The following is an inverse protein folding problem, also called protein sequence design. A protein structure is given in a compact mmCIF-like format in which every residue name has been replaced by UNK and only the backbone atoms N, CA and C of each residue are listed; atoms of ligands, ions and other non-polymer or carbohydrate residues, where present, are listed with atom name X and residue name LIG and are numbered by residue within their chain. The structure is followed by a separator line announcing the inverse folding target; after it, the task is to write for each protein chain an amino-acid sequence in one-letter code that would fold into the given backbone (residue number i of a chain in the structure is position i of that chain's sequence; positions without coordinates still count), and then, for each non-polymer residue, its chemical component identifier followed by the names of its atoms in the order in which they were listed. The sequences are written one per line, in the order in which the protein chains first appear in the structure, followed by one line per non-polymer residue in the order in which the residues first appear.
data_IF_775524712818
#
_entry.id   IF_775524712818
#
_cell.length_a   1.000
_cell.length_b   1.000
_cell.length_c   1.000
_cell.angle_alpha   90.00
_cell.angle_beta   90.00
_cell.angle_gamma   90.00
#
_symmetry.space_group_name_H-M   'P 1'
#
loop_
_entity.id
_entity.type
_entity.pdbx_description
1 polymer ?
#
# COMPACT_ATOMS: atom_id res chain seq x y z
N UNK A 1 2.06 -25.51 16.57
CA UNK A 1 2.46 -25.05 15.85
C UNK A 1 3.47 -25.58 15.65
N UNK A 2 3.94 -25.37 13.62
CA UNK A 2 4.60 -26.11 12.86
C UNK A 2 6.20 -25.05 12.91
N UNK A 3 7.25 -25.93 13.03
CA UNK A 3 8.95 -25.15 12.68
C UNK A 3 8.23 -23.66 12.64
N UNK A 4 8.06 -23.30 11.20
CA UNK A 4 7.94 -22.25 10.51
C UNK A 4 7.16 -21.49 11.15
N UNK A 5 5.71 -21.30 12.08
CA UNK A 5 5.13 -20.69 12.98
C UNK A 5 5.67 -19.98 14.20
N UNK A 6 6.63 -21.25 14.43
CA UNK A 6 7.22 -21.35 15.84
C UNK A 6 8.33 -20.21 15.45
N UNK A 7 9.19 -20.39 14.48
CA UNK A 7 10.34 -19.37 14.46
C UNK A 7 9.83 -17.91 13.99
N UNK A 8 8.42 -17.95 13.25
CA UNK A 8 7.63 -16.54 13.42
C UNK A 8 7.72 -15.75 14.43
N UNK A 9 6.98 -16.28 15.32
CA UNK A 9 6.40 -15.87 16.36
C UNK A 9 7.55 -15.43 17.55
N UNK A 10 8.66 -15.99 17.50
CA UNK A 10 9.98 -15.68 18.07
C UNK A 10 10.70 -14.61 17.76
N UNK A 11 10.53 -14.48 16.21
CA UNK A 11 11.31 -13.49 15.60
C UNK A 11 10.71 -12.35 16.03
N UNK A 12 8.75 -12.37 15.98
CA UNK A 12 8.53 -10.93 16.25
C UNK A 12 8.53 -10.63 17.99
N UNK A 13 8.74 -11.86 18.49
CA UNK A 13 9.11 -11.42 20.11
C UNK A 13 10.33 -11.24 20.63
N UNK A 14 11.15 -11.20 19.72
CA UNK A 14 12.62 -11.00 19.70
C UNK A 14 12.53 -9.53 19.19
N UNK A 15 12.17 -9.07 17.87
CA UNK A 15 12.49 -7.84 18.02
C UNK A 15 11.21 -6.67 18.11
N UNK A 16 10.57 -7.35 19.25
CA UNK A 16 9.30 -6.34 19.84
C UNK A 16 10.03 -5.03 19.68
N UNK A 17 9.49 -3.87 19.93
CA UNK A 17 9.88 -2.45 19.87
C UNK A 17 11.15 -2.02 19.51
N UNK A 18 11.83 -2.85 18.16
CA UNK A 18 12.45 -2.05 17.44
C UNK A 18 12.40 -1.87 16.27
N UNK A 19 12.93 -0.89 14.92
CA UNK A 19 12.02 -0.52 14.18
C UNK A 19 13.50 -0.47 13.25
N UNK A 20 13.02 -0.23 11.52
CA UNK A 20 14.37 -0.73 10.15
C UNK A 20 15.23 0.75 10.65
N UNK A 21 16.75 0.04 9.85
CA UNK A 21 17.44 1.19 10.42
C UNK A 21 17.14 2.16 8.86
N UNK A 22 17.13 2.10 7.68
CA UNK A 22 16.74 2.91 6.60
C UNK A 22 15.41 3.86 7.32
N UNK A 23 14.33 3.02 7.22
CA UNK A 23 13.04 3.19 7.49
C UNK A 23 12.23 3.47 9.05
N UNK A 24 12.48 3.77 9.98
CA UNK A 24 12.04 3.95 11.00
C UNK A 24 11.04 4.26 11.69
N UNK A 25 9.69 4.23 10.61
CA UNK A 25 8.10 3.89 10.49
C UNK A 25 7.98 2.17 10.85
N UNK A 26 8.71 1.67 9.88
CA UNK A 26 8.52 -0.02 9.89
C UNK A 26 9.32 -0.63 10.82
N UNK A 27 8.63 -1.50 11.23
CA UNK A 27 8.96 -2.58 12.71
C UNK A 27 10.14 -3.04 12.24
N UNK A 28 11.23 -3.74 13.13
CA UNK A 28 12.35 -4.27 12.51
C UNK A 28 11.75 -5.93 12.17
N UNK A 29 10.98 -6.35 12.67
CA UNK A 29 10.46 -8.00 12.08
C UNK A 29 9.88 -7.75 10.86
N UNK A 30 9.41 -6.58 10.28
CA UNK A 30 9.17 -6.61 8.56
C UNK A 30 10.47 -7.29 7.78
N UNK A 31 11.70 -7.23 7.95
CA UNK A 31 12.89 -7.50 7.12
C UNK A 31 13.05 -9.17 7.56
N UNK A 32 13.14 -9.84 8.48
CA UNK A 32 12.89 -11.17 8.54
C UNK A 32 11.58 -11.85 8.08
N UNK A 33 10.68 -11.24 7.90
CA UNK A 33 9.65 -12.07 7.34
C UNK A 33 9.83 -11.82 6.08
N UNK A 34 10.20 -10.67 5.40
CA UNK A 34 10.23 -10.67 3.51
C UNK A 34 11.83 -11.69 3.52
N UNK A 35 12.78 -12.17 4.20
CA UNK A 35 13.54 -13.03 3.99
C UNK A 35 12.98 -14.11 3.55
N UNK A 36 12.24 -14.71 5.10
CA UNK A 36 11.42 -16.01 5.18
C UNK A 36 10.50 -16.41 3.57
N UNK A 37 9.61 -15.13 3.53
CA UNK A 37 8.83 -15.37 2.00
C UNK A 37 9.80 -15.77 1.17
N UNK A 38 11.04 -14.82 0.87
CA UNK A 38 11.37 -15.02 -0.50
C UNK A 38 12.09 -16.67 -0.50
N UNK A 39 12.48 -17.05 0.44
CA UNK A 39 12.93 -18.44 0.61
C UNK A 39 11.70 -19.63 0.73
N UNK A 40 10.90 -19.02 0.87
CA UNK A 40 9.34 -19.44 0.51
C UNK A 40 8.97 -19.55 -0.73
N UNK A 41 9.59 -18.35 -1.48
CA UNK A 41 9.10 -18.26 -2.92
C UNK A 41 9.73 -19.28 -3.76
N UNK A 42 10.87 -19.41 -3.73
CA UNK A 42 11.87 -20.24 -4.48
C UNK A 42 11.72 -21.90 -3.99
N UNK A 43 10.54 -22.13 -2.86
CA UNK A 43 10.56 -23.97 -2.30
C UNK A 43 11.91 -24.48 -1.52
N UNK A 44 12.25 -23.37 -0.74
CA UNK A 44 13.31 -23.77 0.07
C UNK A 44 12.57 -24.61 1.28
N UNK A 45 13.19 -25.93 2.29
CA UNK A 45 12.38 -26.16 3.47
C UNK A 45 12.13 -25.93 4.98
N UNK A 46 11.59 -26.03 5.17
CA UNK A 46 10.90 -25.47 6.42
C UNK A 46 12.20 -25.07 7.36
N UNK A 47 13.44 -25.63 8.05
CA UNK A 47 14.50 -25.15 8.43
C UNK A 47 15.07 -24.23 8.40
N UNK A 48 15.35 -23.96 6.23
CA UNK A 48 15.66 -22.91 6.18
C UNK A 48 14.74 -21.85 5.88
N UNK A 49 13.53 -21.96 6.13
CA UNK A 49 12.20 -20.92 5.89
C UNK A 49 12.44 -20.10 7.71
N UNK A 50 12.69 -21.08 8.40
CA UNK A 50 12.36 -20.61 9.77
C UNK A 50 13.82 -20.02 10.12
N UNK A 51 14.80 -20.27 9.37
CA UNK A 51 16.75 -19.32 9.90
C UNK A 51 16.43 -18.49 8.89
N UNK A 52 15.50 -18.05 8.02
CA UNK A 52 14.97 -16.51 7.40
C UNK A 52 14.81 -16.01 8.41
N UNK A 53 13.63 -16.24 9.20
CA UNK A 53 12.76 -15.73 10.25
C UNK A 53 13.95 -15.27 11.49
N UNK A 54 15.17 -16.14 11.50
CA UNK A 54 15.81 -16.00 12.73
C UNK A 54 16.80 -15.35 12.68
N UNK A 55 17.70 -15.02 11.26
CA UNK A 55 18.43 -15.02 10.90
C UNK A 55 19.42 -13.48 11.76
N UNK A 56 18.35 -12.40 11.95
CA UNK A 56 18.85 -11.29 12.91
C UNK A 56 18.94 -11.72 14.28
N UNK A 57 18.34 -12.49 14.86
CA UNK A 57 17.77 -12.48 16.38
C UNK A 57 19.43 -12.97 17.25
N UNK A 58 20.50 -13.59 16.33
CA UNK A 58 21.51 -13.66 17.38
C UNK A 58 22.20 -12.40 17.52
N UNK A 59 21.85 -11.44 16.50
CA UNK A 59 23.03 -10.07 16.21
C UNK A 59 22.40 -9.13 16.83
N UNK A 60 20.83 -9.32 16.28
CA UNK A 60 20.16 -7.61 16.87
C UNK A 60 19.49 -7.92 18.19
N UNK A 61 19.91 -9.06 18.83
CA UNK A 61 18.28 -8.97 20.12
C UNK A 61 19.98 -10.01 21.31
N UNK A 62 18.84 -10.14 22.38
CA UNK A 62 20.00 -10.14 23.75
C UNK A 62 19.73 -12.13 23.62
N UNK A 63 19.50 -13.02 22.28
CA UNK A 63 18.69 -14.09 22.70
C UNK A 63 20.55 -14.94 21.70
N UNK A 64 20.76 -15.82 22.52
CA UNK A 64 22.39 -16.73 22.28
C UNK A 64 22.11 -17.87 21.67
N UNK A 65 23.38 -18.54 20.85
CA UNK A 65 23.51 -20.31 19.97
C UNK A 65 22.68 -21.01 20.71
N UNK A 66 22.62 -21.13 22.66
CA UNK A 66 21.94 -22.27 23.13
C UNK A 66 20.86 -21.71 23.02
N UNK A 67 20.24 -20.35 22.87
CA UNK A 67 18.41 -20.72 22.80
C UNK A 67 18.01 -21.23 21.67
N UNK A 68 19.02 -20.82 20.27
CA UNK A 68 18.10 -21.38 19.05
C UNK A 68 18.59 -22.23 19.16
N UNK A 69 19.26 -23.38 19.61
CA UNK A 69 19.85 -24.61 19.58
C UNK A 69 18.84 -25.12 20.11
N UNK A 70 18.29 -24.92 21.48
CA UNK A 70 17.37 -26.12 22.32
C UNK A 70 15.58 -25.85 21.64
N UNK A 71 15.35 -24.02 21.04
CA UNK A 71 14.41 -24.46 20.70
C UNK A 71 13.93 -24.93 19.11
N UNK A 72 15.03 -24.72 18.20
CA UNK A 72 14.49 -25.40 17.09
C UNK A 72 15.84 -26.27 16.55
N UNK A 73 16.55 -26.87 17.20
CA UNK A 73 17.61 -27.39 16.90
C UNK A 73 18.83 -27.04 16.40
N UNK A 74 19.84 -27.91 16.26
CA UNK A 74 21.28 -27.53 15.65
C UNK A 74 21.21 -27.60 14.15
N UNK A 75 20.54 -27.70 13.41
CA UNK A 75 20.21 -27.52 11.95
C UNK A 75 19.55 -26.22 11.35
N UNK A 76 19.23 -25.45 12.37
CA UNK A 76 18.27 -24.14 12.19
C UNK A 76 19.73 -23.19 12.79
N UNK A 77 20.13 -23.45 13.95
CA UNK A 77 21.49 -22.60 14.50
C UNK A 77 22.58 -22.62 13.39
N UNK A 78 22.79 -23.90 12.85
CA UNK A 78 23.77 -23.77 11.89
C UNK A 78 23.70 -22.87 10.66
N UNK A 79 22.09 -22.87 10.40
CA UNK A 79 21.99 -21.52 9.25
C UNK A 79 21.97 -20.13 9.84
N UNK A 80 21.21 -19.92 10.81
CA UNK A 80 21.36 -18.95 11.42
C UNK A 80 22.85 -18.42 11.76
N UNK A 81 23.36 -18.91 12.26
CA UNK A 81 25.30 -18.62 12.86
C UNK A 81 25.49 -18.19 11.60
N UNK A 82 25.78 -18.75 9.99
CA UNK A 82 25.91 -18.51 8.87
C UNK A 82 25.90 -16.72 8.58
N UNK A 83 24.55 -17.20 8.49
CA UNK A 83 23.91 -15.64 8.36
C UNK A 83 23.91 -14.04 9.42
N UNK A 84 24.68 -14.81 10.53
CA UNK A 84 24.94 -13.63 11.60
C UNK A 84 26.77 -13.63 11.65
N UNK A 85 27.15 -11.87 11.74
CA UNK A 85 28.71 -11.62 11.97
C UNK A 85 29.18 -12.06 12.94
N UNK A 86 30.00 -12.67 13.37
CA UNK A 86 30.61 -13.26 14.53
C UNK A 86 31.59 -12.24 15.55
N UNK A 87 31.81 -11.43 15.25
CA UNK A 87 32.49 -10.25 16.07
C UNK A 87 32.26 -9.34 15.27
N UNK A 88 31.63 -7.95 16.27
CA UNK A 88 31.45 -6.89 16.31
C UNK A 88 32.08 -6.14 16.70
N UNK A 89 33.35 -6.64 17.45
CA UNK A 89 34.61 -5.86 17.91
C UNK A 89 35.08 -5.55 16.40
N UNK A 90 35.16 -6.06 15.65
CA UNK A 90 36.47 -6.13 14.33
C UNK A 90 35.51 -4.99 13.32
N UNK A 91 36.53 -4.35 12.34
CA UNK A 91 36.20 -3.01 11.36
C UNK A 91 34.86 -3.89 10.65
N UNK A 92 34.51 -2.76 10.06
CA UNK A 92 33.35 -3.11 9.30
C UNK A 92 33.94 -3.97 7.44
N UNK A 93 34.84 -3.31 7.67
CA UNK A 93 35.81 -3.91 6.33
C UNK A 93 36.44 -5.43 6.20
N UNK A 94 36.88 -5.55 7.68
CA UNK A 94 37.19 -6.94 7.79
C UNK A 94 35.82 -7.81 7.79
N UNK A 95 35.11 -7.72 8.76
CA UNK A 95 33.58 -8.65 9.24
C UNK A 95 33.08 -8.71 7.21
N UNK A 96 32.94 -8.33 6.43
CA UNK A 96 32.32 -7.96 5.21
C UNK A 96 33.24 -9.02 4.22
N UNK A 97 34.65 -8.75 4.84
CA UNK A 97 35.80 -9.70 3.84
C UNK A 97 35.56 -10.83 4.58
N UNK A 98 35.57 -11.08 5.14
CA UNK A 98 35.17 -12.44 6.24
C UNK A 98 33.52 -12.78 5.93
N UNK A 99 32.53 -12.36 5.87
CA UNK A 99 31.73 -12.70 5.17
C UNK A 99 31.66 -12.74 3.55
N UNK A 100 32.66 -12.39 2.78
CA UNK A 100 32.84 -12.85 1.53
C UNK A 100 33.71 -13.91 1.24
N UNK A 101 34.54 -14.15 2.19
CA UNK A 101 35.41 -15.36 2.08
C UNK A 101 34.39 -16.58 2.47
N UNK A 102 33.85 -16.51 3.10
CA UNK A 102 33.04 -17.78 4.26
C UNK A 102 32.14 -17.86 3.42
N UNK A 103 31.09 -17.32 2.63
CA UNK A 103 30.32 -17.63 1.76
C UNK A 103 30.70 -18.61 0.58
N UNK A 104 31.88 -18.68 0.46
CA UNK A 104 32.29 -18.80 -1.08
C UNK A 104 31.90 -20.28 -0.74
N UNK A 105 32.53 -21.17 0.06
CA UNK A 105 32.47 -22.60 0.77
C UNK A 105 31.48 -23.54 1.31
N UNK A 106 29.91 -22.70 1.28
CA UNK A 106 28.65 -23.13 1.67
C UNK A 106 27.85 -23.82 0.62
N UNK A 107 27.55 -24.63 1.21
CA UNK A 107 26.23 -25.26 0.29
C UNK A 107 25.04 -24.46 0.23
N UNK A 108 24.14 -24.66 -0.94
CA UNK A 108 22.93 -24.41 -1.28
C UNK A 108 21.73 -23.72 -0.13
N UNK A 109 21.48 -24.18 1.12
CA UNK A 109 20.94 -24.47 1.66
C UNK A 109 21.28 -23.11 2.80
N UNK A 110 22.67 -22.75 2.99
CA UNK A 110 23.54 -21.33 3.63
C UNK A 110 23.37 -20.47 2.91
N UNK A 111 23.39 -20.65 1.68
CA UNK A 111 23.93 -19.47 0.54
C UNK A 111 22.51 -18.90 0.36
N UNK A 112 21.19 -19.81 0.48
CA UNK A 112 19.86 -19.26 0.08
C UNK A 112 19.66 -18.08 1.25
N UNK A 113 19.97 -18.50 2.28
CA UNK A 113 19.49 -18.03 3.74
C UNK A 113 20.20 -16.28 3.47
N UNK A 114 21.39 -16.27 3.16
CA UNK A 114 22.73 -15.19 2.93
C UNK A 114 21.95 -14.10 1.91
N UNK A 115 21.66 -14.74 0.51
CA UNK A 115 21.00 -14.13 -0.62
C UNK A 115 19.74 -13.76 -0.28
N UNK A 116 18.91 -14.50 0.16
CA UNK A 116 17.55 -13.46 0.48
C UNK A 116 17.44 -12.37 1.76
N UNK A 117 18.59 -12.76 2.32
CA UNK A 117 19.02 -11.17 3.19
C UNK A 117 19.06 -10.01 2.12
N UNK A 118 20.60 -10.69 1.49
CA UNK A 118 20.95 -9.16 0.57
C UNK A 118 20.13 -9.08 -0.09
N UNK A 119 18.67 -9.46 -1.27
CA UNK A 119 17.55 -9.33 -1.27
C UNK A 119 16.66 -8.74 -1.14
N UNK A 120 16.97 -8.97 0.52
CA UNK A 120 15.68 -7.73 0.58
C UNK A 120 16.16 -6.42 1.46
N UNK A 121 17.08 -6.68 1.36
CA UNK A 121 17.96 -5.54 1.61
C UNK A 121 17.83 -4.94 0.10
N UNK A 122 18.39 -5.16 -0.47
CA UNK A 122 18.78 -4.63 -1.82
C UNK A 122 17.74 -4.06 -2.31
N UNK A 123 16.19 -4.54 -2.02
CA UNK A 123 14.85 -4.11 -2.59
C UNK A 123 14.51 -3.04 -1.95
N UNK A 124 14.94 -3.13 -0.40
CA UNK A 124 14.11 -1.77 0.73
C UNK A 124 14.96 -0.92 0.30
N UNK A 125 16.79 -0.42 -0.21
CA UNK A 125 16.94 0.70 -1.16
C UNK A 125 17.10 1.09 -1.98
N UNK A 126 16.65 0.51 -3.26
CA UNK A 126 16.14 0.23 -4.25
C UNK A 126 14.82 1.13 -4.20
N UNK A 127 13.78 0.83 -3.62
CA UNK A 127 12.51 1.49 -3.80
C UNK A 127 12.70 2.74 -2.89
N UNK A 128 13.89 2.65 -1.58
CA UNK A 128 13.85 3.68 -1.16
C UNK A 128 14.52 4.92 -1.90
N UNK A 129 15.59 4.72 -2.84
CA UNK A 129 16.26 5.33 -3.81
C UNK A 129 15.70 6.06 -4.78
N UNK A 130 14.38 5.09 -5.23
CA UNK A 130 13.23 5.41 -6.26
C UNK A 130 12.41 6.60 -5.80
N UNK A 131 12.04 6.16 -4.69
CA UNK A 131 10.98 7.42 -3.71
C UNK A 131 11.64 8.46 -3.44
N UNK A 132 12.43 8.33 -2.91
CA UNK A 132 13.32 9.91 -1.99
C UNK A 132 14.70 10.50 -2.94
N UNK A 133 15.28 9.77 -3.83
CA UNK A 133 16.35 9.94 -4.58
C UNK A 133 17.58 9.18 -3.66
N UNK A 134 18.60 9.40 -4.08
CA UNK A 134 20.04 8.46 -3.83
C UNK A 134 20.15 8.51 -2.61
N UNK A 135 19.98 7.16 -2.03
CA UNK A 135 19.49 7.39 -0.30
C UNK A 135 21.02 6.44 0.59
N UNK A 136 21.94 6.26 -0.37
CA UNK A 136 23.24 5.79 0.09
C UNK A 136 24.10 6.57 1.32
N UNK A 137 23.63 7.76 1.53
CA UNK A 137 24.08 8.41 2.62
C UNK A 137 23.58 7.96 4.36
N UNK A 138 22.61 7.12 3.93
CA UNK A 138 21.76 6.33 5.15
C UNK A 138 22.04 5.03 5.33
N UNK A 139 22.92 4.57 4.63
CA UNK A 139 23.74 2.90 4.59
C UNK A 139 24.95 3.64 5.26
N UNK A 140 25.46 2.26 6.46
CA UNK A 140 26.28 2.93 7.38
C UNK A 140 27.99 3.07 6.68
N UNK A 141 27.98 2.84 5.38
CA UNK A 141 29.28 3.27 4.78
C UNK A 141 28.82 3.80 3.28
N UNK A 142 29.34 4.49 2.32
CA UNK A 142 28.83 5.10 1.15
C UNK A 142 28.71 4.12 0.39
N UNK A 143 28.32 4.86 -1.17
CA UNK A 143 28.08 4.10 -2.84
C UNK A 143 29.29 2.65 -2.70
N UNK A 144 30.60 3.10 -2.92
CA UNK A 144 31.50 2.03 -3.03
C UNK A 144 31.76 1.48 -1.83
N UNK A 145 31.62 1.19 -0.65
CA UNK A 145 31.71 -0.09 0.24
C UNK A 145 30.60 -0.56 0.09
N UNK A 146 29.70 0.00 -0.23
CA UNK A 146 28.52 -1.50 -0.23
C UNK A 146 28.23 -2.02 -1.68
N UNK A 147 28.73 -1.16 -3.06
CA UNK A 147 29.13 -1.47 -4.31
C UNK A 147 29.50 -2.94 -3.80
N UNK A 148 31.05 -2.82 -3.49
CA UNK A 148 31.80 -3.57 -2.85
C UNK A 148 31.90 -4.79 -2.14
N UNK A 149 30.99 -4.45 -1.06
CA UNK A 149 30.11 -5.35 -0.38
C UNK A 149 29.58 -6.59 -1.13
N UNK A 150 28.22 -6.14 -2.01
CA UNK A 150 27.36 -6.68 -2.27
C UNK A 150 27.45 -7.77 -3.72
N UNK A 151 28.68 -6.75 -4.51
CA UNK A 151 29.81 -7.51 -5.69
C UNK A 151 30.17 -8.73 -5.28
N UNK A 152 30.97 -8.52 -4.24
CA UNK A 152 31.76 -9.75 -3.23
C UNK A 152 30.72 -10.82 -2.82
N UNK A 153 29.80 -10.98 -2.17
CA UNK A 153 28.55 -11.63 -1.99
C UNK A 153 27.98 -12.24 -2.90
N UNK A 154 28.00 -11.85 -3.96
CA UNK A 154 27.22 -12.24 -5.13
C UNK A 154 28.26 -13.60 -5.26
N UNK A 155 29.24 -12.85 -6.16
CA UNK A 155 30.62 -13.57 -6.46
C UNK A 155 30.69 -14.65 -5.43
N UNK A 156 30.75 -14.80 -4.41
CA UNK A 156 30.73 -15.89 -3.38
C UNK A 156 29.33 -16.71 -3.69
N UNK A 157 28.18 -16.15 -3.71
CA UNK A 157 27.18 -16.56 -3.45
C UNK A 157 27.11 -18.10 -4.85
N UNK A 158 27.31 -17.26 -6.26
CA UNK A 158 27.47 -18.17 -7.48
C UNK A 158 28.30 -19.06 -7.38
N UNK A 159 29.57 -19.21 -6.30
CA UNK A 159 30.55 -19.87 -6.34
C UNK A 159 30.34 -21.73 -6.15
N UNK A 160 30.59 -22.49 -6.87
CA UNK A 160 30.49 -23.60 -7.61
C UNK A 160 28.90 -24.08 -7.67
N UNK A 161 28.40 -23.03 -8.16
CA UNK A 161 26.32 -23.19 -8.45
C UNK A 161 26.12 -22.96 -9.61
N UNK A 162 25.14 -22.89 -9.67
CA UNK A 162 24.40 -22.48 -11.21
C UNK A 162 23.89 -21.04 -10.86
N UNK A 163 24.68 -20.23 -11.39
CA UNK A 163 24.48 -18.63 -11.47
C UNK A 163 23.31 -18.50 -12.50
N UNK A 164 22.60 -19.47 -12.76
CA UNK A 164 21.43 -19.05 -13.63
C UNK A 164 19.73 -19.32 -12.36
N UNK A 165 20.27 -19.96 -11.70
CA UNK A 165 19.63 -20.16 -10.16
C UNK A 165 18.28 -18.90 -10.09
N UNK A 166 17.28 -18.86 -9.91
CA UNK A 166 16.47 -17.64 -10.24
C UNK A 166 16.54 -16.33 -9.08
N UNK A 167 17.21 -17.07 -7.85
CA UNK A 167 17.24 -16.44 -6.54
C UNK A 167 19.04 -15.91 -6.84
N UNK A 168 19.74 -16.35 -7.34
CA UNK A 168 20.46 -15.17 -7.90
C UNK A 168 21.11 -13.76 -8.60
N UNK A 169 19.88 -14.84 -9.38
CA UNK A 169 19.53 -13.66 -11.21
C UNK A 169 18.75 -12.45 -10.54
N UNK A 170 17.93 -12.91 -9.05
CA UNK A 170 16.83 -11.47 -8.40
C UNK A 170 18.41 -10.86 -8.18
N UNK A 171 19.16 -11.19 -7.05
CA UNK A 171 19.97 -10.79 -6.65
C UNK A 171 21.17 -9.96 -7.54
N UNK A 172 21.22 -10.39 -8.85
CA UNK A 172 22.52 -9.36 -9.31
C UNK A 172 21.36 -8.18 -10.22
N UNK A 173 19.92 -8.72 -10.65
CA UNK A 173 19.38 -7.52 -11.12
C UNK A 173 19.49 -6.72 -9.51
N UNK A 174 19.36 -7.11 -9.03
CA UNK A 174 18.98 -5.81 -7.95
C UNK A 174 20.76 -5.04 -7.75
N UNK A 175 21.46 -5.39 -7.75
CA UNK A 175 22.78 -5.18 -7.60
C UNK A 175 23.01 -4.27 -8.92
N UNK A 176 22.37 -4.70 -10.03
CA UNK A 176 22.65 -4.11 -11.52
C UNK A 176 21.77 -2.85 -11.24
N UNK A 177 20.88 -2.39 -11.18
CA UNK A 177 19.96 -1.99 -10.80
C UNK A 177 20.24 -0.81 -9.66
N UNK A 178 20.77 -0.90 -8.54
CA UNK A 178 21.03 -0.04 -7.55
C UNK A 178 22.14 0.30 -7.48
N UNK A 179 23.37 -0.40 -8.14
CA UNK A 179 24.78 0.49 -8.23
C UNK A 179 25.00 0.79 -10.08
N UNK A 180 24.93 0.29 -10.51
CA UNK A 180 24.92 0.44 -12.00
C UNK A 180 23.91 1.68 -12.84
N UNK A 181 22.36 1.97 -12.42
CA UNK A 181 21.57 2.03 -12.72
C UNK A 181 20.73 1.33 -13.74
N UNK A 182 20.97 0.08 -14.32
CA UNK A 182 20.63 -0.71 -14.83
C UNK A 182 19.43 -0.75 -14.93
N UNK A 183 18.20 -0.02 -15.44
CA UNK A 183 16.56 -0.34 -15.26
C UNK A 183 16.02 -0.82 -16.24
N UNK A 184 15.39 -1.84 -15.73
CA UNK A 184 14.72 -2.62 -16.80
C UNK A 184 13.99 -1.83 -18.05
N UNK A 185 13.92 -0.55 -17.82
CA UNK A 185 13.35 0.08 -18.41
C UNK A 185 13.38 1.45 -18.96
N UNK A 186 14.72 0.87 -19.66
CA UNK A 186 15.33 2.43 -20.63
C UNK A 186 14.83 2.53 -21.60
N UNK A 187 14.23 1.56 -22.45
CA UNK A 187 12.89 1.86 -23.88
C UNK A 187 11.86 2.82 -23.01
N UNK A 188 11.53 2.50 -22.36
CA UNK A 188 9.78 3.53 -21.47
C UNK A 188 11.03 4.87 -21.05
N UNK A 189 11.98 5.28 -20.33
CA UNK A 189 12.42 6.39 -20.22
C UNK A 189 13.04 6.95 -21.74
N UNK A 190 13.72 6.35 -22.18
CA UNK A 190 15.13 6.61 -23.40
C UNK A 190 14.13 7.05 -24.20
N UNK A 191 13.17 6.75 -24.82
CA UNK A 191 12.02 6.53 -25.83
C UNK A 191 10.92 6.67 -25.91
N UNK A 192 10.35 6.70 -24.83
CA UNK A 192 8.83 6.78 -24.66
C UNK A 192 8.82 7.92 -23.99
N UNK A 193 9.26 8.28 -22.86
CA UNK A 193 9.45 9.68 -22.30
C UNK A 193 10.52 10.49 -22.17
N UNK A 194 11.63 10.50 -23.37
CA UNK A 194 12.82 11.19 -23.77
C UNK A 194 12.30 12.71 -23.68
N UNK A 195 11.22 13.20 -24.09
CA UNK A 195 10.84 14.65 -24.08
C UNK A 195 10.45 14.99 -22.79
N UNK A 196 10.02 14.07 -22.16
CA UNK A 196 9.48 14.32 -20.57
C UNK A 196 9.67 13.18 -19.42
N UNK A 197 10.63 13.67 -18.92
CA UNK A 197 11.73 13.50 -17.80
C UNK A 197 10.85 13.88 -16.18
N UNK A 198 10.13 14.51 -16.28
CA UNK A 198 8.97 15.07 -15.24
C UNK A 198 8.03 13.72 -14.72
N UNK A 199 7.21 13.42 -16.18
CA UNK A 199 5.91 12.85 -15.83
C UNK A 199 6.91 11.41 -15.82
N UNK A 200 7.96 10.97 -16.41
CA UNK A 200 8.48 9.69 -15.81
C UNK A 200 8.98 9.68 -14.14
N UNK A 201 9.39 10.56 -13.74
CA UNK A 201 10.03 10.86 -12.84
C UNK A 201 9.07 10.06 -11.53
N UNK A 202 7.56 11.24 -11.94
CA UNK A 202 6.21 11.55 -10.90
C UNK A 202 5.72 9.61 -11.16
N UNK A 203 5.49 8.91 -12.38
CA UNK A 203 5.42 7.33 -12.56
C UNK A 203 5.76 6.40 -12.03
N UNK A 204 7.64 6.91 -12.02
CA UNK A 204 8.77 5.85 -11.16
C UNK A 204 7.96 5.55 -9.36
N UNK A 205 8.45 7.32 -9.25
CA UNK A 205 7.59 7.42 -7.77
C UNK A 205 6.53 6.26 -7.33
N UNK A 206 5.37 6.48 -8.13
CA UNK A 206 4.33 5.67 -7.98
C UNK A 206 4.41 3.98 -8.25
N UNK A 207 5.12 3.97 -9.34
CA UNK A 207 5.19 2.68 -9.21
C UNK A 207 6.13 2.05 -8.00
N UNK A 208 7.48 2.50 -7.38
CA UNK A 208 7.87 2.14 -6.42
C UNK A 208 7.04 2.58 -4.86
N UNK A 209 6.27 3.05 -4.54
CA UNK A 209 5.33 3.11 -4.05
C UNK A 209 4.30 1.90 -3.98
N UNK A 210 4.00 2.00 -4.67
CA UNK A 210 2.59 0.63 -4.84
C UNK A 210 3.58 -1.02 -4.89
N UNK A 211 4.78 -0.64 -5.55
CA UNK A 211 6.33 -2.30 -4.69
C UNK A 211 6.28 -2.36 -3.61
N UNK A 212 6.68 -1.32 -2.81
CA UNK A 212 6.71 -1.22 -1.36
C UNK A 212 4.93 -1.88 -1.00
N UNK A 213 4.26 -1.24 -0.95
CA UNK A 213 2.89 -1.99 -0.46
C UNK A 213 2.37 -3.05 -0.56
N UNK A 214 2.92 -3.94 -1.60
CA UNK A 214 2.70 -5.30 -2.24
C UNK A 214 3.17 -5.64 -1.09
N UNK A 215 4.57 -5.51 -0.78
CA UNK A 215 6.22 -6.00 0.05
C UNK A 215 5.33 -5.80 1.53
N UNK A 216 5.02 -5.01 2.21
CA UNK A 216 4.44 -4.70 3.06
C UNK A 216 2.96 -5.87 3.63
N UNK A 217 1.80 -5.77 2.15
CA UNK A 217 1.05 -6.72 2.48
C UNK A 217 1.26 -8.16 2.33
N UNK A 218 2.46 -8.21 1.86
CA UNK A 218 2.52 -9.84 2.17
C UNK A 218 3.26 -10.78 3.43
N UNK A 219 3.59 -9.65 4.21
CA UNK A 219 4.06 -9.91 5.57
C UNK A 219 2.57 -10.59 6.40
N UNK A 220 1.42 -9.48 6.70
CA UNK A 220 0.24 -9.87 7.50
C UNK A 220 -1.01 -10.84 6.08
N UNK A 221 -0.94 -12.17 6.93
CA UNK A 221 -1.80 -12.62 5.77
C UNK A 221 -3.52 -12.84 5.97
N UNK A 222 -3.81 -11.74 7.45
CA UNK A 222 -5.28 -11.45 7.87
C UNK A 222 -5.55 -10.10 7.10
N UNK A 223 -5.20 -9.41 6.17
CA UNK A 223 -5.63 -7.95 6.04
C UNK A 223 -6.62 -7.96 5.69
N UNK A 224 -7.18 -6.52 5.87
CA UNK A 224 -8.34 -6.00 5.70
C UNK A 224 -8.17 -5.42 4.19
N UNK A 225 -9.14 -5.92 3.68
CA UNK A 225 -9.20 -4.93 2.20
C UNK A 225 -9.21 -2.94 2.54
N UNK A 226 -8.62 -2.60 1.88
CA UNK A 226 -8.32 -1.19 2.13
C UNK A 226 -9.57 -0.34 0.93
N UNK A 227 -10.65 0.91 1.38
CA UNK A 227 -11.68 0.81 1.12
C UNK A 227 -11.36 2.33 0.66
N UNK A 228 -11.63 2.47 -0.18
CA UNK A 228 -10.98 3.99 -0.89
C UNK A 228 -12.84 4.43 -1.52
N UNK A 229 -13.26 5.58 -1.08
CA UNK A 229 -14.70 6.35 -1.59
C UNK A 229 -14.33 7.42 -2.23
N UNK A 230 -14.96 7.82 -3.58
CA UNK A 230 -14.48 9.08 -4.68
C UNK A 230 -16.06 9.60 -4.43
N UNK A 231 -15.75 10.89 -4.00
CA UNK A 231 -17.10 11.98 -3.85
C UNK A 231 -16.61 13.14 -5.03
N UNK A 232 -17.63 14.09 -5.25
CA UNK A 232 -17.22 15.28 -5.69
C UNK A 232 -18.31 15.56 -6.54
N UNK A 233 -17.82 17.05 -6.65
CA UNK A 233 -18.70 17.99 -8.28
C UNK A 233 -18.88 17.36 -9.21
N UNK A 234 -20.10 17.24 -10.27
CA UNK A 234 -20.40 16.89 -11.56
C UNK A 234 -19.46 17.40 -12.17
N UNK A 235 -19.21 16.66 -13.33
CA UNK A 235 -17.86 16.69 -14.06
C UNK A 235 -16.75 17.40 -13.56
N UNK A 236 -15.65 16.17 -12.33
CA UNK A 236 -14.75 16.62 -12.14
C UNK A 236 -13.61 15.64 -12.87
N UNK A 237 -13.92 14.90 -13.69
CA UNK A 237 -13.25 13.39 -14.01
C UNK A 237 -13.25 12.29 -13.16
N UNK A 238 -14.16 11.99 -12.49
CA UNK A 238 -13.94 11.16 -11.81
C UNK A 238 -14.01 9.66 -11.87
N UNK A 239 -14.70 9.57 -13.08
CA UNK A 239 -14.68 8.02 -13.86
C UNK A 239 -13.45 7.86 -14.77
N UNK A 240 -12.67 9.04 -15.28
CA UNK A 240 -11.56 8.61 -15.62
C UNK A 240 -10.20 8.17 -14.71
N UNK A 241 -10.21 8.98 -13.26
CA UNK A 241 -9.53 8.94 -12.48
C UNK A 241 -9.91 7.68 -11.57
N UNK A 242 -10.69 6.57 -11.13
CA UNK A 242 -11.13 5.69 -10.55
C UNK A 242 -10.81 4.52 -11.98
N UNK A 243 -10.72 4.42 -13.18
CA UNK A 243 -10.60 3.54 -14.42
C UNK A 243 -9.11 3.77 -13.95
N UNK A 244 -8.49 4.74 -14.35
CA UNK A 244 -7.01 4.91 -13.78
C UNK A 244 -6.16 3.96 -12.61
N UNK A 245 -6.99 4.49 -12.11
CA UNK A 245 -6.60 3.91 -10.67
C UNK A 245 -6.71 2.33 -10.06
N UNK A 246 -7.21 2.03 -10.96
CA UNK A 246 -8.15 0.57 -10.99
C UNK A 246 -7.27 -0.16 -11.95
N UNK A 247 -6.98 0.27 -13.58
CA UNK A 247 -5.76 -0.29 -13.97
C UNK A 247 -4.35 0.06 -13.41
N UNK A 248 -3.51 1.20 -12.97
CA UNK A 248 -2.74 1.47 -12.02
C UNK A 248 -2.03 0.22 -10.85
N UNK A 249 -2.93 0.02 -9.84
CA UNK A 249 -2.96 -0.90 -8.85
C UNK A 249 -3.27 -2.52 -9.51
N UNK A 250 -4.00 -2.71 -10.55
CA UNK A 250 -4.14 -4.19 -11.34
C UNK A 250 -3.40 -4.47 -11.90
N UNK A 251 -2.27 -4.01 -12.68
CA UNK A 251 -0.82 -4.19 -13.51
C UNK A 251 -0.20 -4.61 -12.45
N UNK A 252 -0.47 -3.59 -10.67
CA UNK A 252 0.82 -3.61 -10.08
C UNK A 252 0.67 -5.01 -9.00
N UNK A 253 -0.50 -6.10 -9.66
CA UNK A 253 -0.29 -7.30 -9.02
C UNK A 253 -1.25 -7.55 -7.73
N UNK A 254 -2.51 -6.02 -7.46
CA UNK A 254 -3.36 -6.04 -6.64
C UNK A 254 -4.92 -7.03 -7.39
N UNK A 255 -5.18 -7.04 -6.10
CA UNK A 255 -6.46 -7.91 -6.26
C UNK A 255 -7.81 -6.31 -5.86
N UNK A 256 -8.94 -6.01 -7.11
CA UNK A 256 -9.69 -4.67 -6.87
C UNK A 256 -10.84 -5.12 -7.28
N UNK A 257 -11.63 -4.57 -6.33
CA UNK A 257 -13.27 -4.61 -6.41
C UNK A 257 -13.62 -2.90 -6.79
N UNK A 258 -13.94 -2.86 -7.75
CA UNK A 258 -14.94 -1.88 -7.94
C UNK A 258 -16.43 -1.86 -7.61
N UNK A 259 -17.20 -0.88 -6.93
CA UNK A 259 -18.49 -1.05 -6.46
C UNK A 259 -19.16 0.43 -7.33
N UNK A 260 -20.20 -0.10 -8.14
CA UNK A 260 -20.76 0.95 -8.60
C UNK A 260 -21.41 2.16 -7.86
N UNK A 261 -22.18 3.31 -8.13
CA UNK A 261 -22.86 3.88 -7.65
C UNK A 261 -24.34 3.66 -7.04
N UNK A 262 -24.65 2.97 -5.74
CA UNK A 262 -25.51 2.10 -5.46
C UNK A 262 -26.61 2.94 -6.10
N UNK A 263 -27.37 4.12 -6.11
CA UNK A 263 -28.25 3.97 -6.51
C UNK A 263 -28.76 3.88 -7.98
N UNK A 264 -27.67 4.13 -8.58
CA UNK A 264 -27.72 4.28 -10.28
C UNK A 264 -27.45 3.04 -11.05
N UNK A 265 -27.10 2.17 -9.87
CA UNK A 265 -26.90 0.56 -9.82
C UNK A 265 -28.28 -0.03 -10.53
N UNK A 266 -27.98 -1.28 -11.37
CA UNK A 266 -28.81 -2.43 -11.42
C UNK A 266 -29.51 -3.28 -10.31
N UNK A 267 -28.78 -3.55 -9.86
CA UNK A 267 -29.41 -3.75 -8.08
C UNK A 267 -30.31 -3.22 -7.19
N UNK A 268 -30.10 -1.51 -7.54
CA UNK A 268 -30.73 -0.69 -6.26
C UNK A 268 -32.20 -1.11 -7.35
N UNK A 269 -31.69 -0.73 -8.63
CA UNK A 269 -32.90 -0.40 -9.56
C UNK A 269 -34.25 -1.72 -9.91
N UNK A 270 -33.49 -2.99 -9.58
CA UNK A 270 -34.72 -4.22 -10.04
C UNK A 270 -35.11 -4.49 -8.08
N UNK A 271 -33.69 -5.07 -7.37
CA UNK A 271 -34.23 -5.68 -6.24
C UNK A 271 -34.62 -4.86 -4.76
N UNK A 272 -34.27 -3.36 -4.81
CA UNK A 272 -34.43 -2.85 -3.90
C UNK A 272 -35.31 -1.49 -3.83
N UNK A 273 -34.82 -0.66 -5.03
CA UNK A 273 -35.89 0.41 -5.29
C UNK A 273 -37.30 0.12 -5.38
N UNK A 274 -37.95 -0.90 -5.75
CA UNK A 274 -39.15 -1.43 -5.77
C UNK A 274 -39.61 -1.40 -4.27
N UNK A 275 -39.27 -1.80 -3.10
CA UNK A 275 -39.61 -2.08 -2.07
C UNK A 275 -39.56 -0.51 -1.62
N UNK A 276 -38.98 0.30 -1.65
CA UNK A 276 -38.42 1.50 -1.42
C UNK A 276 -39.09 2.81 -2.61
N UNK A 277 -40.22 2.53 -3.05
CA UNK A 277 -41.01 3.27 -3.98
C UNK A 277 -41.67 4.29 -3.59
N UNK A 278 -42.50 3.78 -2.45
CA UNK A 278 -43.55 4.22 -2.33
C UNK A 278 -43.52 5.02 -1.05
N UNK A 279 -41.78 4.84 -0.01
CA UNK A 279 -41.76 5.36 1.06
C UNK A 279 -41.64 7.22 0.54
N UNK A 280 -41.26 7.67 1.55
CA UNK A 280 -40.97 9.22 1.79
C UNK A 280 -40.17 9.22 1.96
N UNK A 281 -39.12 10.21 1.18
CA UNK A 281 -37.88 10.69 1.09
C UNK A 281 -37.23 10.50 2.51
N UNK A 282 -37.84 10.77 3.55
CA UNK A 282 -36.94 10.30 4.51
C UNK A 282 -36.77 9.28 4.91
N UNK A 283 -37.67 8.31 4.68
CA UNK A 283 -37.54 6.90 4.81
C UNK A 283 -36.18 6.13 3.86
N UNK A 284 -36.18 7.12 2.19
CA UNK A 284 -35.55 6.26 1.65
C UNK A 284 -34.43 6.64 1.60
N UNK A 285 -33.45 7.62 2.36
CA UNK A 285 -32.53 8.10 2.62
C UNK A 285 -32.24 7.00 3.77
N UNK A 286 -32.78 7.08 4.77
CA UNK A 286 -32.79 6.16 5.81
C UNK A 286 -32.58 4.78 5.69
N UNK A 287 -32.88 4.11 4.35
CA UNK A 287 -32.39 2.73 4.34
C UNK A 287 -30.87 2.34 3.03
N UNK A 288 -31.12 3.86 2.72
CA UNK A 288 -30.09 3.53 1.60
C UNK A 288 -28.45 3.30 2.17
N UNK A 289 -28.05 3.58 3.73
CA UNK A 289 -26.88 3.29 3.58
C UNK A 289 -26.54 1.58 4.57
N UNK A 290 -28.07 1.16 4.77
CA UNK A 290 -27.73 -0.03 5.70
C UNK A 290 -27.57 -0.85 3.93
N UNK A 291 -28.10 -0.72 2.74
CA UNK A 291 -27.99 -1.33 1.47
C UNK A 291 -26.71 -1.38 1.29
N UNK A 292 -26.10 -0.13 1.21
CA UNK A 292 -24.82 -0.11 0.86
C UNK A 292 -23.65 -0.73 1.66
N UNK A 293 -23.78 -0.59 2.89
CA UNK A 293 -23.03 -1.15 3.79
C UNK A 293 -23.09 -2.93 3.50
N UNK A 294 -24.08 -3.47 3.46
CA UNK A 294 -24.32 -5.29 2.84
C UNK A 294 -23.69 -4.97 1.63
N UNK A 295 -23.70 -4.50 0.48
CA UNK A 295 -22.88 -4.45 -0.19
C UNK A 295 -21.06 -4.16 -0.39
N UNK A 296 -20.77 -3.67 0.26
CA UNK A 296 -19.39 -3.05 1.05
C UNK A 296 -19.31 -4.88 2.14
N UNK A 297 -20.21 -4.82 2.74
CA UNK A 297 -19.93 -6.12 3.25
C UNK A 297 -19.57 -7.88 2.86
N UNK A 298 -20.86 -7.57 1.29
CA UNK A 298 -20.15 -8.67 0.72
C UNK A 298 -18.95 -8.74 -0.17
N UNK A 299 -18.33 -7.21 -0.52
CA UNK A 299 -17.24 -7.24 -1.38
C UNK A 299 -16.23 -7.61 -0.25
N UNK A 300 -16.10 -7.34 0.49
CA UNK A 300 -15.25 -7.52 1.70
C UNK A 300 -15.26 -9.13 1.84
N UNK A 301 -16.14 -9.56 1.75
CA UNK A 301 -15.95 -11.30 2.27
C UNK A 301 -15.16 -12.22 1.05
N UNK A 302 -15.30 -11.17 -0.19
CA UNK A 302 -14.41 -11.70 -1.33
C UNK A 302 -12.97 -11.46 -1.21
N UNK A 303 -12.56 -10.80 -0.02
CA UNK A 303 -10.86 -11.08 0.17
C UNK A 303 -10.49 -10.07 -0.91
N UNK A 304 -10.83 -9.09 -1.17
CA UNK A 304 -9.99 -8.09 -2.42
C UNK A 304 -8.72 -7.06 -1.81
N UNK A 305 -8.03 -6.98 -2.54
CA UNK A 305 -6.66 -6.19 -1.34
C UNK A 305 -6.98 -4.41 -1.33
N UNK A 306 -8.54 -4.24 -2.65
CA UNK A 306 -8.74 -2.81 -1.99
C UNK A 306 -9.81 -2.75 -2.92
N UNK A 307 -11.13 -2.25 -2.20
CA UNK A 307 -12.39 -2.26 -2.71
C UNK A 307 -12.30 -0.52 -2.99
N UNK A 308 -13.04 0.43 -4.25
CA UNK A 308 -13.19 1.48 -4.63
C UNK A 308 -14.26 2.34 -4.62
N UNK A 309 -15.04 2.45 -4.25
CA UNK A 309 -16.91 2.94 -4.45
C UNK A 309 -16.72 4.08 -5.03
N UNK A 310 -17.53 4.28 -6.14
CA UNK A 310 -18.10 5.62 -6.74
C UNK A 310 -19.04 5.83 -6.20
N UNK A 311 -19.16 7.11 -5.85
CA UNK A 311 -20.08 8.37 -5.04
C UNK A 311 -21.08 6.92 -4.27
N UNK A 312 -20.49 6.72 -2.91
CA UNK A 312 -21.15 6.01 -2.22
C UNK A 312 -21.64 6.92 -0.91
N UNK A 313 -21.57 7.03 0.43
CA UNK A 313 -22.22 7.21 1.27
C UNK A 313 -21.88 8.69 1.77
N UNK A 314 -20.64 9.27 2.04
CA UNK A 314 -20.24 10.68 1.68
C UNK A 314 -20.95 11.42 0.44
N UNK A 315 -20.77 10.75 -0.77
CA UNK A 315 -21.50 11.59 -1.61
C UNK A 315 -23.07 11.61 -1.41
N UNK A 316 -23.58 10.78 -1.03
CA UNK A 316 -25.10 10.62 0.07
C UNK A 316 -25.21 12.17 0.37
N UNK A 317 -24.09 11.95 2.05
CA UNK A 317 -24.18 12.90 2.99
C UNK A 317 -24.26 14.54 2.54
N UNK A 318 -23.48 14.48 1.52
CA UNK A 318 -23.14 15.48 0.87
C UNK A 318 -24.75 16.03 -0.02
N UNK A 319 -25.39 15.47 -0.56
CA UNK A 319 -27.02 15.10 -1.73
C UNK A 319 -27.79 16.34 0.02
N UNK A 320 -27.98 15.12 1.00
CA UNK A 320 -28.38 15.75 2.70
C UNK A 320 -28.50 16.52 2.73
N UNK A 321 -27.06 16.86 3.20
CA UNK A 321 -26.66 18.05 3.47
C UNK A 321 -26.94 19.71 2.38
N UNK A 322 -27.41 19.38 1.04
CA UNK A 322 -27.90 20.52 0.27
C UNK A 322 -29.29 20.58 0.29
N UNK A 323 -30.16 19.48 0.51
CA UNK A 323 -31.28 19.53 1.10
C UNK A 323 -31.63 20.19 2.46
N UNK A 324 -30.73 20.38 3.22
CA UNK A 324 -30.91 21.08 4.47
C UNK A 324 -30.95 22.85 4.03
N UNK A 325 -29.09 22.96 3.24
CA UNK A 325 -29.59 24.36 2.83
C UNK A 325 -30.62 25.09 2.41
N UNK A 326 -31.25 24.12 1.55
CA UNK A 326 -32.46 24.66 0.31
C UNK A 326 -33.65 24.67 1.43
N UNK A 327 -33.40 24.09 3.08
CA UNK A 327 -34.73 23.93 3.88
C UNK A 327 -35.83 22.62 3.39
N UNK A 328 -35.44 22.20 2.84
CA UNK A 328 -36.17 20.58 2.20
C UNK A 328 -36.33 19.52 3.14
N UNK A 329 -35.65 20.14 4.27
CA UNK A 329 -35.40 19.04 5.05
C UNK A 329 -35.07 20.05 6.44
N UNK A 330 -35.91 19.19 7.84
CA UNK A 330 -35.77 19.64 9.05
C UNK A 330 -34.30 19.61 9.45
N UNK A 331 -33.69 20.25 10.23
CA UNK A 331 -32.87 20.36 11.52
C UNK A 331 -32.33 19.13 11.97
N UNK A 332 -33.50 18.32 12.52
CA UNK A 332 -33.87 17.09 12.86
C UNK A 332 -33.40 16.00 12.65
N UNK A 333 -34.01 15.67 11.23
CA UNK A 333 -33.98 15.23 10.15
C UNK A 333 -32.31 14.88 9.63
N UNK A 334 -32.13 16.40 9.73
CA UNK A 334 -30.15 16.23 9.19
C UNK A 334 -29.62 15.75 10.38
N UNK A 335 -29.82 15.66 11.57
CA UNK A 335 -29.12 15.14 12.78
C UNK A 335 -28.95 13.64 12.67
N UNK A 336 -30.93 13.25 12.40
CA UNK A 336 -30.93 11.81 12.25
C UNK A 336 -29.90 11.05 11.33
N UNK A 337 -30.18 11.88 10.17
CA UNK A 337 -29.18 11.29 8.93
C UNK A 337 -27.55 11.15 9.27
N UNK A 338 -26.87 12.37 9.90
CA UNK A 338 -25.97 12.38 10.36
C UNK A 338 -25.50 11.24 11.24
N UNK A 339 -26.22 10.60 12.03
CA UNK A 339 -26.32 9.67 13.09
C UNK A 339 -26.08 8.58 12.58
N UNK A 340 -27.18 8.18 11.50
CA UNK A 340 -26.77 6.91 10.63
C UNK A 340 -25.62 6.96 9.72
N UNK A 341 -25.66 7.87 9.12
CA UNK A 341 -24.27 8.30 8.06
C UNK A 341 -22.86 8.00 8.64
N UNK A 342 -22.93 8.59 9.55
CA UNK A 342 -21.06 8.93 9.73
C UNK A 342 -20.37 7.68 10.33
N UNK A 343 -21.11 7.51 11.35
CA UNK A 343 -20.76 5.95 12.02
C UNK A 343 -20.12 4.91 10.99
N UNK A 344 -21.18 4.91 9.75
CA UNK A 344 -20.65 3.70 8.92
C UNK A 344 -19.70 4.38 7.91
N UNK A 345 -19.61 5.41 7.38
CA UNK A 345 -18.48 5.82 6.83
C UNK A 345 -17.39 5.51 7.50
N UNK A 346 -17.52 6.67 8.88
CA UNK A 346 -15.69 6.52 9.87
C UNK A 346 -15.26 4.66 9.94
N UNK A 347 -16.41 4.07 10.23
CA UNK A 347 -16.07 2.73 10.28
C UNK A 347 -15.73 1.50 9.49
N UNK A 348 -16.36 1.81 7.88
CA UNK A 348 -16.02 0.69 7.25
C UNK A 348 -15.38 1.47 5.56
N UNK A 349 -14.69 2.79 5.70
CA UNK A 349 -13.99 3.87 4.73
C UNK A 349 -12.79 4.13 5.51
N UNK A 350 -11.54 3.54 4.71
CA UNK A 350 -10.25 4.51 5.03
C UNK A 350 -9.69 5.70 4.28
N UNK A 351 -10.42 6.06 3.23
CA UNK A 351 -10.04 7.13 2.86
C UNK A 351 -11.11 7.42 1.86
N UNK A 352 -11.13 9.07 1.58
CA UNK A 352 -12.32 9.18 0.82
C UNK A 352 -11.76 10.21 -0.40
N UNK A 353 -11.44 10.44 -1.49
CA UNK A 353 -10.92 10.88 -2.05
C UNK A 353 -12.25 12.29 -2.97
N UNK A 354 -12.64 13.44 -2.22
CA UNK A 354 -13.14 14.49 -2.90
C UNK A 354 -12.83 15.49 -4.45
N UNK A 355 -13.09 15.27 -5.39
CA UNK A 355 -12.88 16.32 -6.49
C UNK A 355 -14.33 17.30 -6.43
N UNK A 356 -13.49 18.60 -6.32
CA UNK A 356 -13.90 20.08 -6.69
C UNK A 356 -13.55 20.60 -8.06
N UNK A 357 -14.59 21.56 -8.29
CA UNK A 357 -14.11 22.76 -9.64
C UNK A 357 -15.47 23.56 -9.77
N UNK A 358 -14.83 24.85 -9.68
CA UNK A 358 -16.05 25.99 -9.97
C UNK A 358 -16.99 25.83 -11.32
N UNK A 359 -17.96 26.31 -11.01
CA UNK A 359 -19.11 26.16 -11.62
C UNK A 359 -19.20 26.45 -13.15
N UNK A 360 -18.09 27.65 -13.08
CA UNK A 360 -17.97 27.23 -14.88
C UNK A 360 -17.39 25.91 -15.88
N UNK A 361 -16.54 26.02 -15.12
CA UNK A 361 -15.15 24.98 -15.22
C UNK A 361 -16.54 23.59 -15.60
N UNK A 362 -16.81 23.12 -14.32
CA UNK A 362 -17.99 22.21 -14.26
C UNK A 362 -18.50 22.13 -15.76
N UNK A 363 -19.37 23.25 -16.14
CA UNK A 363 -20.21 23.13 -17.14
C UNK A 363 -19.27 23.36 -18.91
N UNK A 364 -18.39 24.30 -18.58
CA UNK A 364 -17.65 23.92 -19.62
C UNK A 364 -17.37 22.55 -20.14
N UNK A 365 -16.59 21.85 -19.02
CA UNK A 365 -16.49 20.50 -19.52
C UNK A 365 -17.49 19.85 -19.96
N UNK A 366 -19.04 19.96 -19.64
CA UNK A 366 -19.81 19.24 -19.95
C UNK A 366 -20.62 19.22 -20.97
N UNK A 367 -20.32 20.93 -21.80
CA UNK A 367 -20.45 21.15 -23.23
C UNK A 367 -19.50 20.69 -23.83
N UNK A 368 -18.28 20.47 -23.67
CA UNK A 368 -16.90 20.14 -24.33
C UNK A 368 -17.55 18.66 -25.10
N UNK A 369 -18.16 17.75 -23.41
CA UNK A 369 -18.35 16.33 -24.25
C UNK A 369 -19.44 16.13 -25.30
N UNK A 370 -20.46 16.96 -25.14
CA UNK A 370 -21.34 16.77 -25.88
C UNK A 370 -21.40 17.53 -26.94
N UNK A 371 -22.13 16.96 -28.73
CA UNK A 371 -22.08 18.03 -29.29
C UNK A 371 -23.60 18.95 -29.64
N UNK A 372 -23.55 19.39 -28.37
CA UNK A 372 -24.94 20.11 -28.50
C UNK A 372 -24.68 21.38 -27.39
N UNK A 373 -25.49 22.53 -28.31
CA UNK A 373 -25.58 23.38 -27.19
C UNK A 373 -26.80 24.18 -26.33
N UNK A 374 -27.46 23.20 -26.47
CA UNK A 374 -28.85 23.11 -25.53
C UNK A 374 -28.57 23.52 -24.33
N UNK A 375 -29.22 24.25 -23.82
CA UNK A 375 -29.12 24.89 -22.01
C UNK A 375 -29.59 23.36 -21.28
N UNK A 376 -29.03 23.06 -20.51
CA UNK A 376 -28.89 22.13 -19.32
C UNK A 376 -29.86 22.44 -18.54
N UNK A 377 -31.00 20.96 -18.06
CA UNK A 377 -31.68 21.32 -17.14
C UNK A 377 -31.29 21.00 -15.79
N UNK A 378 -30.17 20.41 -15.58
CA UNK A 378 -29.93 19.54 -14.14
C UNK A 378 -27.81 19.90 -14.05
N UNK A 379 -27.67 20.79 -14.79
CA UNK A 379 -26.15 21.01 -14.28
C UNK A 379 -25.99 22.69 -15.01
N UNK A 380 -26.36 23.74 -13.82
CA UNK A 380 -26.28 25.07 -14.03
C UNK A 380 -25.81 25.73 -12.89
N UNK A 381 -24.92 26.83 -12.74
CA UNK A 381 -23.63 27.58 -11.68
C UNK A 381 -24.60 27.27 -10.40
N UNK A 382 -25.50 27.46 -10.11
CA UNK A 382 -26.23 27.65 -8.97
C UNK A 382 -25.89 26.15 -8.36
N UNK A 383 -26.85 25.31 -9.44
CA UNK A 383 -26.32 23.65 -9.31
C UNK A 383 -25.08 23.25 -8.32
N UNK A 384 -24.53 23.70 -9.10
CA UNK A 384 -22.60 23.58 -9.00
C UNK A 384 -22.46 24.18 -7.58
N UNK A 385 -22.66 25.78 -7.37
CA UNK A 385 -22.27 26.13 -6.25
C UNK A 385 -22.96 25.93 -4.51
N UNK A 386 -24.07 25.40 -4.64
CA UNK A 386 -24.33 24.52 -3.84
C UNK A 386 -24.18 23.49 -3.58
N UNK A 387 -23.47 22.28 -4.63
CA UNK A 387 -23.29 21.84 -4.27
C UNK A 387 -21.72 21.80 -3.69
N UNK A 388 -20.87 22.71 -4.01
CA UNK A 388 -19.62 22.70 -3.57
C UNK A 388 -19.93 23.27 -2.24
N UNK A 389 -20.73 24.05 -1.92
CA UNK A 389 -21.30 24.37 -0.22
C UNK A 389 -21.74 23.44 0.58
N UNK A 390 -22.28 22.13 0.22
CA UNK A 390 -22.76 21.50 0.54
C UNK A 390 -21.07 20.42 1.14
N UNK A 391 -20.44 20.38 -0.36
CA UNK A 391 -19.32 19.32 -0.09
C UNK A 391 -18.10 20.17 0.87
N UNK A 392 -18.05 21.94 0.67
CA UNK A 392 -17.71 21.85 2.49
C UNK A 392 -17.75 22.17 3.52
N UNK A 393 -18.82 22.18 3.50
CA UNK A 393 -19.95 21.94 4.85
C UNK A 393 -19.83 20.51 5.61
N UNK A 394 -19.73 19.14 4.57
CA UNK A 394 -19.27 17.88 4.61
C UNK A 394 -17.99 17.73 5.23
N UNK A 395 -17.17 18.68 4.63
CA UNK A 395 -15.62 18.52 4.80
C UNK A 395 -15.25 18.60 6.29
N UNK A 396 -15.61 19.88 6.99
CA UNK A 396 -16.24 20.82 7.75
C UNK A 396 -16.39 19.43 9.07
N UNK A 397 -17.35 18.78 9.07
CA UNK A 397 -18.19 17.61 9.28
C UNK A 397 -17.00 16.03 9.84
N UNK A 398 -16.17 16.11 8.54
CA UNK A 398 -15.70 14.97 8.65
C UNK A 398 -14.22 15.17 9.70
N UNK A 399 -14.06 16.44 9.31
CA UNK A 399 -12.93 16.83 10.36
C UNK A 399 -12.96 16.85 11.71
N UNK A 400 -14.55 17.05 11.95
CA UNK A 400 -15.20 16.83 13.24
C UNK A 400 -15.18 15.17 13.62
N UNK A 401 -15.22 14.90 13.07
CA UNK A 401 -15.82 13.09 13.36
C UNK A 401 -14.43 12.23 12.95
N UNK A 402 -13.62 12.45 12.57
CA UNK A 402 -11.85 12.38 12.11
C UNK A 402 -12.48 11.39 10.91
N UNK A 403 -13.05 11.55 10.04
CA UNK A 403 -13.52 10.81 9.12
C UNK A 403 -11.92 11.47 8.08
N UNK A 404 -11.24 10.17 7.65
CA UNK A 404 -10.23 10.85 6.18
C UNK A 404 -10.73 10.92 5.05
N UNK A 405 -11.06 12.47 4.97
CA UNK A 405 -11.63 13.16 3.77
C UNK A 405 -10.36 13.99 3.06
N UNK A 406 -9.65 14.03 1.33
CA UNK A 406 -8.93 14.97 1.05
C UNK A 406 -9.59 15.34 0.21
N UNK A 407 -9.59 16.91 -0.44
CA UNK A 407 -10.37 17.48 -1.43
C UNK A 407 -9.07 18.14 -2.46
N UNK A 408 -9.63 17.80 -3.95
CA UNK A 408 -8.92 18.29 -4.71
C UNK A 408 -9.37 18.93 -6.02
N UNK A 409 -8.90 20.26 -5.73
CA UNK A 409 -9.42 21.12 -6.83
C UNK A 409 -8.63 20.76 -8.22
N UNK A 410 -9.73 20.82 -9.30
CA UNK A 410 -9.62 20.41 -10.66
C UNK A 410 -10.03 21.24 -11.09
N UNK A 411 -10.16 22.96 -10.82
CA UNK A 411 -10.49 24.19 -11.66
C UNK A 411 -9.41 24.71 -12.80
N UNK A 412 -8.22 24.43 -12.45
CA UNK A 412 -7.05 24.40 -13.41
C UNK A 412 -6.05 23.81 -13.59
N UNK A 413 -6.16 22.84 -13.26
CA UNK A 413 -5.48 21.68 -13.07
C UNK A 413 -5.80 20.67 -13.84
N UNK A 414 -4.86 19.75 -14.52
CA UNK A 414 -5.15 19.17 -15.55
C UNK A 414 -5.16 17.27 -14.91
N UNK A 415 -6.38 16.30 -16.08
CA UNK A 415 -6.56 15.72 -15.08
C UNK A 415 -5.61 14.78 -14.87
N UNK A 416 -4.12 14.91 -15.60
CA UNK A 416 -3.27 13.57 -15.26
C UNK A 416 -2.41 14.51 -14.15
N UNK A 417 -2.32 15.47 -13.96
CA UNK A 417 -1.54 16.23 -12.63
C UNK A 417 -2.64 15.97 -10.96
N UNK A 418 -4.14 15.82 -11.12
CA UNK A 418 -5.15 15.06 -10.23
C UNK A 418 -4.96 13.89 -10.02
N UNK A 419 -4.23 13.33 -11.42
CA UNK A 419 -4.34 11.86 -11.31
C UNK A 419 -2.90 11.63 -10.49
N UNK A 420 -2.01 11.81 -10.50
CA UNK A 420 -1.00 11.83 -9.71
C UNK A 420 -0.92 12.25 -8.06
N UNK A 421 -1.44 13.44 -8.16
CA UNK A 421 -1.94 13.38 -6.54
C UNK A 421 -3.12 12.63 -5.70
N UNK A 422 -3.75 12.44 -6.26
CA UNK A 422 -4.46 11.49 -5.66
C UNK A 422 -4.10 10.10 -5.82
N UNK A 423 -3.61 9.70 -6.65
CA UNK A 423 -2.52 8.35 -6.29
C UNK A 423 -1.33 8.69 -4.84
N UNK A 424 -0.55 9.51 -4.91
CA UNK A 424 0.43 10.09 -4.18
C UNK A 424 -0.53 9.39 -2.78
N UNK A 425 -1.47 10.71 -2.56
CA UNK A 425 -2.14 10.72 -1.48
C UNK A 425 -2.84 9.45 -0.92
N UNK A 426 -3.27 8.52 -1.99
CA UNK A 426 -3.82 7.36 -1.85
C UNK A 426 -2.80 6.30 -1.07
N UNK A 427 -1.31 6.18 -1.72
CA UNK A 427 -0.24 5.11 -1.29
C UNK A 427 0.53 5.18 -0.33
N UNK A 428 0.02 7.21 -0.01
CA UNK A 428 1.38 7.12 1.76
C UNK A 428 -0.20 6.80 2.37
N UNK A 429 -1.12 6.85 2.74
CA UNK A 429 -2.53 6.84 3.32
C UNK A 429 -2.27 5.38 3.63
N UNK A 430 -2.03 4.47 2.73
CA UNK A 430 -1.98 2.63 2.45
C UNK A 430 -0.94 2.30 2.98
N UNK A 431 0.36 2.88 3.15
CA UNK A 431 1.50 2.95 3.76
C UNK A 431 1.67 3.29 5.16
N UNK A 432 0.81 4.26 5.55
CA UNK A 432 0.66 4.35 7.30
C UNK A 432 -0.37 3.45 7.91
N UNK A 433 -1.76 3.26 6.97
CA UNK A 433 -2.46 1.66 7.12
C UNK A 433 -1.56 0.36 7.91
N UNK A 434 -1.18 0.08 6.42
CA UNK A 434 -0.08 -1.51 6.33
C UNK A 434 0.49 -1.63 7.58
N UNK A 435 1.27 -0.03 7.33
CA UNK A 435 2.71 -0.50 8.71
C UNK A 435 1.99 -0.72 10.19
N UNK A 436 0.48 0.17 10.45
CA UNK A 436 0.07 0.11 11.64
C UNK A 436 -0.64 -1.13 11.88
N UNK A 437 -1.25 -2.01 10.91
CA UNK A 437 -1.41 -3.39 10.96
C UNK A 437 -0.74 -4.17 11.47
N UNK A 438 0.67 -4.11 10.67
CA UNK A 438 1.85 -5.19 11.16
C UNK A 438 2.27 -4.78 12.44
N UNK A 439 1.95 -3.04 12.23
CA UNK A 439 2.36 -2.97 14.70
C UNK A 439 1.44 -3.98 15.30
N UNK A 440 -0.18 -3.81 15.06
CA UNK A 440 -0.99 -4.69 15.53
C UNK A 440 -0.95 -5.93 15.32
N UNK A 441 -0.45 -6.54 14.74
CA UNK A 441 -0.01 -7.95 14.29
C UNK A 441 1.10 -8.41 15.37
N UNK A 442 1.98 -7.06 15.22
CA UNK A 442 3.43 -7.64 16.54
C UNK A 442 2.92 -7.88 17.67
N UNK A 443 1.77 -6.67 17.98
CA UNK A 443 0.90 -6.49 19.84
C UNK A 443 0.67 -7.70 20.21
N UNK A 444 -0.43 -8.19 18.95
CA UNK A 444 -0.83 -9.25 19.53
C UNK A 444 -0.38 -10.62 19.69
N UNK A 445 0.61 -10.72 18.56
CA UNK A 445 1.52 -12.21 19.20
C UNK A 445 2.88 -11.86 20.18
N UNK A 446 3.17 -10.66 20.38
CA UNK A 446 3.75 -10.27 21.95
C UNK A 446 2.60 -10.75 23.25
N UNK A 447 1.35 -10.38 23.05
CA UNK A 447 0.48 -10.56 24.28
C UNK A 447 -0.02 -11.80 24.63
N UNK A 448 0.30 -12.64 23.41
CA UNK A 448 -0.31 -13.90 23.68
C UNK A 448 0.49 -15.19 24.86
N UNK A 449 1.29 -14.33 25.81
CA UNK A 449 2.15 -15.18 26.50
C UNK A 449 1.21 -15.92 27.77
#
# INVERSE_FOLDING_TARGET
MNLVEEAMIFAINAHDGQVRKVDTEKPAVVHPINVANILKEYGFDEEVIAAGYLHDVLEDTKYVDSDIERLFGSNVLSLVKCASEPDKSLSWEDRKQHTIHFTKDLDIRHKAVICADKISNMEDLMISSEINGECFSKLKRGFESNKWYYEGVYNSLINEQDKNHPLFVRLKQLIDHVFYNEKDDEYIKNVIFKDNDYEYKELSILHYKKKELLKLRSINDNKEPYVIEFTGTPRTGKTNLINNLNDFFKKGGFDIKVLEEFTTSNYFKNDIYPSLKDKSLYEKNTYIPKYVKLQLDEAISKDPDIIIGDRSLLDRLVWINRLYIRKEITKDQYYDYKELYVPIIRDNIDIIIGTYTDSLTSIKRDYGIHLSLEKRKHLYEEYVNEYNEALFNIEDLCHEEDINLHLFDTTNTSEREISFGVSNQILEDMRVNDIDNIKRMVLRNSNNK
#
